data_IF_146607226392
#
_entry.id   IF_146607226392
#
_cell.length_a   1.000
_cell.length_b   1.000
_cell.length_c   1.000
_cell.angle_alpha   90.00
_cell.angle_beta   90.00
_cell.angle_gamma   90.00
#
_symmetry.space_group_name_H-M   'P 1'
#
loop_
_entity.id
_entity.type
_entity.pdbx_description
1 polymer ?
#
# COMPACT_ATOMS: atom_id res chain seq x y z
N UNK A 1 11.48 10.14 -4.74
CA UNK A 1 10.91 10.93 -4.79
C UNK A 1 9.74 10.24 -5.36
N UNK A 2 8.83 9.77 -4.14
CA UNK A 2 7.66 8.84 -4.60
C UNK A 2 6.46 9.15 -4.97
N UNK A 3 6.09 10.01 -5.93
CA UNK A 3 4.55 10.80 -5.81
C UNK A 3 3.61 9.45 -5.84
N UNK A 4 2.87 9.71 -4.45
CA UNK A 4 1.63 9.04 -4.24
C UNK A 4 1.09 7.42 -5.28
N UNK A 5 1.83 6.89 -5.59
CA UNK A 5 1.43 5.70 -6.80
C UNK A 5 1.49 4.11 -6.36
N UNK A 6 0.74 3.29 -7.08
CA UNK A 6 0.70 2.39 -6.55
C UNK A 6 1.01 1.25 -7.61
N UNK A 7 2.44 0.32 -6.99
CA UNK A 7 2.88 -0.18 -7.75
C UNK A 7 1.91 -1.52 -8.57
N UNK A 8 1.64 -1.62 -9.75
CA UNK A 8 0.49 -2.13 -10.66
C UNK A 8 0.99 -3.93 -10.50
N UNK A 9 2.41 -4.08 -10.13
CA UNK A 9 2.95 -5.52 -9.90
C UNK A 9 2.19 -6.12 -8.52
N UNK A 10 1.62 -5.25 -7.19
CA UNK A 10 1.17 -5.59 -6.11
C UNK A 10 0.00 -5.76 -6.23
N UNK A 11 -0.35 -4.96 -6.76
CA UNK A 11 -2.02 -4.85 -7.22
C UNK A 11 -2.40 -5.65 -8.22
N UNK A 12 -2.09 -6.10 -8.87
CA UNK A 12 -2.88 -6.99 -10.21
C UNK A 12 -2.35 -8.54 -8.81
N UNK A 13 -0.79 -8.53 -8.28
CA UNK A 13 -0.94 -9.82 -7.90
C UNK A 13 -1.86 -10.26 -6.80
N UNK A 14 -2.13 -9.26 -5.88
CA UNK A 14 -3.39 -9.41 -5.26
C UNK A 14 -4.74 -9.43 -5.43
N UNK A 15 -5.32 -8.86 -7.01
CA UNK A 15 -6.53 -9.26 -7.49
C UNK A 15 -6.24 -10.20 -8.23
N UNK A 16 -5.25 -10.68 -8.78
CA UNK A 16 -4.83 -12.46 -9.03
C UNK A 16 -5.10 -13.87 -7.84
N UNK A 17 -5.24 -13.45 -7.09
CA UNK A 17 -5.80 -13.92 -5.80
C UNK A 17 -6.81 -13.71 -5.42
N UNK A 18 -7.66 -13.16 -5.99
CA UNK A 18 -9.17 -12.56 -5.53
C UNK A 18 -9.47 -11.76 -4.40
N UNK A 19 -8.64 -10.94 -4.38
CA UNK A 19 -8.44 -10.14 -2.89
C UNK A 19 -9.40 -9.08 -4.32
N UNK A 20 -10.30 -8.35 -3.70
CA UNK A 20 -10.85 -6.90 -4.00
C UNK A 20 -10.13 -5.88 -4.08
N UNK A 21 -10.23 -5.05 -4.81
CA UNK A 21 -9.53 -4.11 -5.52
C UNK A 21 -8.89 -3.09 -4.12
N UNK A 22 -10.33 -2.56 -4.11
CA UNK A 22 -10.46 -1.78 -2.59
C UNK A 22 -9.78 -2.49 -1.07
N UNK A 23 -9.85 -3.83 -1.50
CA UNK A 23 -8.74 -4.49 -0.26
C UNK A 23 -7.84 -4.51 -0.38
N UNK A 24 -7.23 -5.16 -1.73
CA UNK A 24 -5.57 -4.80 -2.15
C UNK A 24 -4.82 -3.38 -1.93
N UNK A 25 -5.67 -2.40 -2.25
CA UNK A 25 -5.64 -1.14 -1.48
C UNK A 25 -4.73 -0.85 -0.56
N UNK A 26 -5.35 -1.44 0.36
CA UNK A 26 -5.54 -1.19 1.93
C UNK A 26 -4.14 -1.77 2.38
N UNK A 27 -4.41 -2.86 1.64
CA UNK A 27 -3.29 -3.62 2.39
C UNK A 27 -1.75 -3.63 1.64
N UNK A 28 -1.44 -2.97 0.30
CA UNK A 28 -0.47 -2.27 -0.08
C UNK A 28 0.34 -0.79 0.66
N UNK A 29 -1.32 -0.36 1.22
CA UNK A 29 -0.57 0.87 1.84
C UNK A 29 -0.11 0.77 3.35
N UNK A 30 -0.91 -0.44 3.50
CA UNK A 30 -0.15 -1.10 5.16
C UNK A 30 0.79 -1.47 5.02
N UNK A 31 1.21 -2.63 3.82
CA UNK A 31 2.63 -2.82 3.71
C UNK A 31 3.50 -1.79 3.84
N UNK A 32 3.42 -0.92 2.83
CA UNK A 32 4.54 0.11 2.83
C UNK A 32 4.48 1.23 3.95
N UNK A 33 3.16 1.69 5.04
CA UNK A 33 4.20 2.24 6.32
C UNK A 33 4.36 1.39 7.22
N UNK A 34 3.96 -0.37 7.41
CA UNK A 34 4.99 -1.24 7.85
C UNK A 34 6.84 -1.40 8.10
N UNK A 35 6.95 -1.05 6.43
CA UNK A 35 7.74 -0.74 6.34
C UNK A 35 8.60 0.10 6.70
N UNK A 36 8.27 1.36 6.27
CA UNK A 36 8.66 3.15 6.61
C UNK A 36 8.98 2.96 8.34
N UNK A 37 7.69 2.57 9.07
CA UNK A 37 7.72 2.47 10.89
C UNK A 37 8.41 1.75 11.42
N UNK A 38 8.72 0.83 10.34
CA UNK A 38 9.56 -0.48 11.45
C UNK A 38 11.10 0.19 11.14
N UNK A 39 11.94 0.94 10.66
CA UNK A 39 13.08 1.43 11.10
C UNK A 39 13.20 2.07 12.23
N UNK A 40 11.69 2.85 13.11
CA UNK A 40 11.78 3.56 13.74
C UNK A 40 12.19 2.96 15.22
N UNK A 41 12.88 2.90 16.38
CA UNK A 41 13.25 2.79 16.90
C UNK A 41 13.15 3.47 18.37
N UNK A 42 11.84 3.32 18.56
CA UNK A 42 10.87 4.35 19.55
C UNK A 42 9.69 3.31 20.04
N UNK A 43 9.96 2.79 21.15
CA UNK A 43 8.97 1.84 21.95
C UNK A 43 7.02 2.00 21.68
N UNK A 44 6.44 1.25 21.23
CA UNK A 44 5.07 2.20 21.28
C UNK A 44 5.03 3.12 19.91
N UNK A 45 5.59 3.34 18.89
CA UNK A 45 5.34 4.30 18.02
C UNK A 45 5.16 3.94 16.68
N UNK A 46 5.11 2.59 16.61
CA UNK A 46 5.15 1.38 15.27
C UNK A 46 3.28 1.78 15.64
N UNK A 47 2.80 1.42 16.77
CA UNK A 47 1.68 0.46 17.02
C UNK A 47 0.65 2.04 16.89
N UNK A 48 0.95 2.75 17.61
CA UNK A 48 0.46 4.44 17.36
C UNK A 48 0.25 5.26 16.44
N UNK A 49 1.35 4.31 15.17
CA UNK A 49 1.25 5.44 14.06
C UNK A 49 0.33 4.51 13.32
N UNK A 50 0.40 3.07 12.98
CA UNK A 50 -0.57 2.07 11.95
C UNK A 50 -1.75 2.59 12.58
N UNK A 51 -2.26 2.72 14.29
CA UNK A 51 -3.43 3.25 14.47
C UNK A 51 -3.85 4.39 13.63
N UNK A 52 -3.24 5.68 13.56
CA UNK A 52 -3.73 6.69 13.23
C UNK A 52 -3.81 6.67 11.69
N UNK A 53 -2.69 5.72 10.74
CA UNK A 53 -2.66 5.34 9.55
C UNK A 53 -4.40 4.27 9.13
N UNK A 54 -4.56 3.36 9.83
CA UNK A 54 -5.87 2.68 9.49
C UNK A 54 -7.15 3.79 9.93
N UNK A 55 -7.25 4.37 11.00
CA UNK A 55 -8.16 5.31 11.08
C UNK A 55 -8.47 6.52 10.12
N UNK A 56 -7.14 7.09 9.11
CA UNK A 56 -7.29 7.60 7.71
C UNK A 56 -7.35 7.23 6.56
N UNK A 57 -7.03 5.91 6.85
CA UNK A 57 -7.06 4.86 4.97
C UNK A 57 -8.76 4.71 5.50
N UNK A 58 -9.35 4.38 6.51
CA UNK A 58 -10.50 3.81 6.06
C UNK A 58 -11.27 4.97 6.04
N UNK A 59 -11.04 6.29 6.18
CA UNK A 59 -11.50 7.45 5.66
C UNK A 59 -11.44 7.64 4.33
N UNK A 60 -10.51 7.47 3.58
CA UNK A 60 -9.76 7.82 1.93
C UNK A 60 -10.23 6.90 1.55
N UNK A 61 -10.90 7.45 -0.03
CA UNK A 61 -11.04 7.44 -1.33
C UNK A 61 -9.88 6.53 -1.95
N UNK A 62 -9.52 5.47 -1.56
CA UNK A 62 -8.10 4.77 -2.24
C UNK A 62 -8.14 4.60 -3.83
N UNK A 63 -9.48 4.60 -4.09
CA UNK A 63 -9.31 4.45 -6.21
C UNK A 63 -8.70 5.69 -6.39
N UNK A 64 -8.66 6.63 -5.85
CA UNK A 64 -8.04 7.78 -6.77
C UNK A 64 -6.53 7.69 -6.55
N UNK A 65 -6.13 6.74 -6.07
CA UNK A 65 -4.64 6.76 -6.26
C UNK A 65 -3.91 6.60 -7.98
N UNK A 66 -2.95 6.70 -8.22
CA UNK A 66 -2.68 6.71 -9.59
C UNK A 66 -1.76 5.12 -9.39
N UNK A 67 -1.98 4.29 -10.54
CA UNK A 67 -1.62 3.20 -10.54
C UNK A 67 -0.02 3.30 -11.77
N UNK A 68 1.04 2.83 -11.16
CA UNK A 68 2.47 3.03 -11.95
C UNK A 68 2.12 0.89 -12.03
N UNK A 69 2.05 1.64 -13.50
CA UNK A 69 2.45 -0.11 -14.65
C UNK A 69 3.80 -0.61 -15.08
N UNK A 70 5.14 0.62 -14.66
CA UNK A 70 6.04 0.31 -15.50
C UNK A 70 6.66 -0.73 -14.76
N UNK A 71 6.42 -1.63 -13.46
CA UNK A 71 6.61 -3.21 -12.92
C UNK A 71 6.11 -3.72 -14.00
N UNK A 72 5.14 -3.91 -14.40
CA UNK A 72 4.55 -4.64 -15.39
C UNK A 72 5.07 -5.42 -16.52
N UNK A 73 5.78 -4.23 -17.22
CA UNK A 73 6.45 -4.28 -18.52
C UNK A 73 7.64 -5.31 -18.20
N UNK A 74 8.33 -5.56 -17.42
CA UNK A 74 9.42 -6.55 -16.98
C UNK A 74 9.18 -7.77 -16.77
N UNK A 75 7.46 -8.29 -16.87
CA UNK A 75 6.76 -9.48 -16.52
C UNK A 75 7.21 -10.30 -17.95
N UNK A 76 6.17 -9.66 -18.80
CA UNK A 76 6.08 -10.05 -19.93
C UNK A 76 7.04 -9.90 -21.42
N UNK A 77 8.38 -10.34 -20.75
CA UNK A 77 9.42 -10.56 -21.74
C UNK A 77 9.53 -12.25 -22.16
#
# INVERSE_FOLDING_TARGET
SATGQIDARHLFYLESRGIPRDEALRLIVFGFFREVLGEVDLPGMEEAALDAIDARVAAADLSTFQVNDAGLQDVVS
#
